data_IF_227478115827
#
_entry.id   IF_227478115827
#
_cell.length_a   1.000
_cell.length_b   1.000
_cell.length_c   1.000
_cell.angle_alpha   90.00
_cell.angle_beta   90.00
_cell.angle_gamma   90.00
#
_symmetry.space_group_name_H-M   'P 1'
#
loop_
_entity.id
_entity.type
_entity.pdbx_description
1 polymer ?
#
# COMPACT_ATOMS: atom_id res chain seq x y z
N UNK A 1 13.06 55.01 10.35
CA UNK A 1 13.08 53.05 9.44
C UNK A 1 12.81 52.00 10.51
N UNK A 2 11.55 51.57 10.51
CA UNK A 2 11.53 50.64 11.38
C UNK A 2 9.61 49.99 11.80
N UNK A 3 10.05 49.48 10.26
CA UNK A 3 8.57 49.03 9.97
C UNK A 3 7.64 47.84 10.64
N UNK A 4 6.43 48.08 11.64
CA UNK A 4 6.28 46.86 12.35
C UNK A 4 5.23 45.59 11.48
N UNK A 5 5.98 44.06 10.92
CA UNK A 5 5.59 43.71 10.43
C UNK A 5 4.43 42.78 11.56
N UNK A 6 3.28 42.71 10.89
CA UNK A 6 2.20 41.61 11.31
C UNK A 6 2.35 40.58 10.53
N UNK A 7 1.98 39.74 11.74
CA UNK A 7 2.29 38.15 11.63
C UNK A 7 0.60 37.82 11.42
N UNK A 8 -0.25 36.78 10.46
CA UNK A 8 -1.54 36.78 10.73
C UNK A 8 -1.59 35.83 11.95
N UNK A 9 -2.78 35.75 12.38
CA UNK A 9 -3.08 34.38 13.36
C UNK A 9 -3.27 33.37 12.85
N UNK A 10 -2.44 32.18 13.62
CA UNK A 10 -2.73 30.96 13.32
C UNK A 10 -4.40 30.30 14.01
N UNK A 11 -5.50 30.12 13.35
CA UNK A 11 -6.19 29.38 13.37
C UNK A 11 -6.45 28.07 13.81
N UNK A 12 -6.29 27.72 15.03
CA UNK A 12 -6.14 26.18 15.20
C UNK A 12 -7.41 25.62 15.37
N UNK A 13 -7.57 24.97 13.90
CA UNK A 13 -8.99 24.00 13.89
C UNK A 13 -8.57 23.08 15.13
N UNK A 14 -9.84 23.03 15.82
CA UNK A 14 -10.32 22.44 17.33
C UNK A 14 -10.47 21.12 16.33
N UNK A 15 -9.36 19.80 16.62
CA UNK A 15 -10.09 18.40 16.35
C UNK A 15 -11.07 18.07 17.01
N UNK A 16 -12.28 17.80 16.60
CA UNK A 16 -13.25 17.26 17.08
C UNK A 16 -13.40 15.91 17.86
N UNK A 17 -12.93 16.41 19.68
CA UNK A 17 -13.26 15.24 20.39
C UNK A 17 -14.80 14.60 20.31
N UNK A 18 -14.47 13.26 20.01
CA UNK A 18 -15.97 12.41 19.82
C UNK A 18 -15.78 12.00 21.07
N UNK A 19 -17.22 12.69 21.56
CA UNK A 19 -17.94 12.27 22.89
C UNK A 19 -18.40 11.19 22.57
N UNK A 20 -18.70 9.97 22.76
CA UNK A 20 -19.23 8.57 22.97
C UNK A 20 -20.32 8.66 23.80
N UNK A 21 -21.30 8.38 22.89
CA UNK A 21 -23.23 8.48 23.41
C UNK A 21 -23.42 7.22 22.64
N UNK A 22 -24.04 6.47 23.64
CA UNK A 22 -24.33 4.45 23.70
C UNK A 22 -25.11 4.78 22.61
N UNK A 23 -24.27 4.45 21.31
CA UNK A 23 -25.11 3.20 20.08
C UNK A 23 -23.53 3.03 19.36
N UNK A 24 -23.46 1.55 19.67
CA UNK A 24 -22.77 0.99 19.15
C UNK A 24 -22.12 1.79 17.73
N UNK A 25 -20.92 1.97 17.99
CA UNK A 25 -19.90 2.86 17.08
C UNK A 25 -19.31 1.28 16.21
N UNK A 26 -19.52 0.70 15.23
CA UNK A 26 -18.77 0.25 14.61
C UNK A 26 -17.28 0.85 14.01
N UNK A 27 -16.54 0.54 15.00
CA UNK A 27 -15.16 1.05 14.78
C UNK A 27 -15.17 0.21 13.37
N UNK A 28 -14.74 1.05 11.84
CA UNK A 28 -14.74 0.96 10.71
C UNK A 28 -13.17 0.25 10.94
N UNK A 29 -12.35 -1.27 10.91
CA UNK A 29 -10.99 -1.40 11.13
C UNK A 29 -10.60 -0.66 9.91
N UNK A 30 -9.33 0.11 10.58
CA UNK A 30 -8.36 0.87 9.82
C UNK A 30 -7.71 -0.35 8.41
N UNK A 31 -7.69 0.60 7.69
CA UNK A 31 -7.59 -0.02 6.14
C UNK A 31 -6.08 1.32 5.53
N UNK A 32 -5.44 0.52 4.97
CA UNK A 32 -4.10 1.15 4.31
C UNK A 32 -4.30 1.15 2.72
N UNK A 33 -4.92 1.80 2.46
CA UNK A 33 -4.50 2.33 1.29
C UNK A 33 -2.91 2.04 0.36
N UNK A 34 -2.32 1.07 -0.43
CA UNK A 34 -1.26 1.02 -0.79
C UNK A 34 -1.29 0.81 -2.35
N UNK A 35 0.20 1.69 -3.13
CA UNK A 35 0.39 1.60 -4.40
C UNK A 35 0.98 0.44 -4.51
N UNK A 36 0.68 -0.25 -5.36
CA UNK A 36 1.66 -1.46 -6.31
C UNK A 36 1.84 -1.35 -7.60
N UNK A 37 2.88 -1.08 -8.14
CA UNK A 37 3.25 -0.93 -9.33
C UNK A 37 3.97 -2.19 -9.93
N UNK A 38 3.26 -2.92 -10.98
CA UNK A 38 3.29 -4.05 -11.52
C UNK A 38 4.91 -3.94 -12.75
N UNK A 39 5.69 -5.10 -13.08
CA UNK A 39 7.08 -4.26 -14.04
C UNK A 39 5.85 -4.13 -15.00
N UNK A 40 6.48 -3.52 -16.18
CA UNK A 40 5.94 -3.06 -17.67
C UNK A 40 4.82 -2.51 -17.67
N UNK A 41 4.44 -2.68 -16.30
CA UNK A 41 2.44 -2.61 -16.47
C UNK A 41 2.51 -0.46 -16.50
N UNK A 42 1.60 -0.34 -16.90
CA UNK A 42 0.92 1.05 -16.96
C UNK A 42 0.53 1.92 -15.56
N UNK A 43 1.48 1.96 -15.24
CA UNK A 43 0.89 2.76 -13.65
C UNK A 43 0.43 1.90 -12.50
N UNK A 44 0.23 2.51 -11.07
CA UNK A 44 0.17 1.97 -9.96
C UNK A 44 -1.43 0.68 -10.16
N UNK A 45 -1.74 -0.05 -9.37
CA UNK A 45 -2.46 -0.50 -8.69
C UNK A 45 -2.83 0.37 -7.35
N UNK A 46 -4.02 0.85 -6.69
CA UNK A 46 -4.58 0.72 -5.53
C UNK A 46 -5.01 -0.49 -4.83
N UNK A 47 -4.35 -0.54 -3.71
CA UNK A 47 -5.30 -1.74 -2.79
C UNK A 47 -5.52 -1.74 -1.91
N UNK A 48 -6.49 -1.80 -1.22
CA UNK A 48 -6.94 -1.25 0.33
C UNK A 48 -6.69 -2.83 1.15
N UNK A 49 -6.20 -2.44 2.24
CA UNK A 49 -5.97 -4.48 3.16
C UNK A 49 -6.08 -3.57 4.68
N UNK A 50 -6.29 -4.73 5.30
CA UNK A 50 -5.82 -4.46 7.02
C UNK A 50 -4.66 -4.24 7.09
N UNK A 51 -4.04 -3.47 8.10
CA UNK A 51 -2.69 -3.37 9.19
C UNK A 51 -2.09 -4.53 9.20
N UNK A 52 -3.23 -5.42 9.91
CA UNK A 52 -2.65 -6.75 9.91
C UNK A 52 -2.61 -7.61 9.28
N UNK A 53 -3.29 -7.42 7.82
CA UNK A 53 -2.84 -8.45 6.11
C UNK A 53 -1.30 -8.60 6.22
N UNK A 54 -0.50 -9.40 5.40
CA UNK A 54 0.94 -9.53 4.87
C UNK A 54 1.09 -9.38 3.67
N UNK A 55 2.62 -9.53 3.63
CA UNK A 55 2.96 -8.86 1.89
C UNK A 55 2.19 -10.20 1.12
N UNK A 56 1.94 -11.32 1.51
CA UNK A 56 1.46 -12.04 0.59
C UNK A 56 0.47 -11.85 0.07
N UNK A 57 -0.50 -11.29 1.44
CA UNK A 57 -1.77 -10.80 0.87
C UNK A 57 -1.99 -9.92 -0.10
N UNK A 58 -1.22 -9.00 0.29
CA UNK A 58 -0.97 -7.51 -1.30
C UNK A 58 -0.53 -8.14 -1.97
N UNK A 59 0.50 -9.10 -2.26
CA UNK A 59 1.08 -9.82 -3.88
C UNK A 59 -0.66 -10.20 -4.29
N UNK A 60 -1.67 -10.96 -3.41
CA UNK A 60 -2.50 -12.01 -3.97
C UNK A 60 -3.50 -10.64 -4.54
N UNK A 61 -4.09 -10.20 -3.74
CA UNK A 61 -5.12 -8.65 -4.10
C UNK A 61 -4.75 -8.20 -5.05
N UNK A 62 -3.48 -7.41 -5.50
CA UNK A 62 -2.60 -6.94 -6.53
C UNK A 62 -2.94 -7.91 -8.01
N UNK A 63 -2.59 -9.01 -7.62
CA UNK A 63 -2.62 -9.89 -8.61
C UNK A 63 -4.40 -10.11 -9.59
N UNK A 64 -5.18 -10.37 -8.19
CA UNK A 64 -6.80 -10.48 -8.77
C UNK A 64 -7.47 -9.18 -9.17
N UNK A 65 -6.71 -7.88 -8.51
CA UNK A 65 -7.47 -6.53 -9.31
C UNK A 65 -6.73 -6.56 -10.65
N UNK A 66 -5.10 -6.82 -10.93
CA UNK A 66 -4.73 -6.93 -12.24
C UNK A 66 -5.40 -7.41 -13.25
N UNK A 67 -5.59 -8.97 -13.06
CA UNK A 67 -6.73 -9.71 -14.09
C UNK A 67 -7.88 -8.81 -13.73
N UNK A 68 -8.79 -8.89 -12.88
CA UNK A 68 -9.90 -8.23 -12.87
C UNK A 68 -10.14 -6.75 -13.91
N UNK A 69 -9.07 -6.26 -13.99
CA UNK A 69 -8.80 -4.40 -14.63
C UNK A 69 -8.23 -5.03 -16.39
N UNK A 70 -7.94 -6.22 -16.64
CA UNK A 70 -7.43 -6.72 -17.44
C UNK A 70 -6.11 -5.74 -18.47
N UNK A 71 -5.32 -5.51 -17.54
CA UNK A 71 -4.07 -4.40 -17.31
C UNK A 71 -3.51 -5.23 -18.24
N UNK A 72 -2.27 -4.39 -18.73
CA UNK A 72 -1.23 -4.98 -19.51
C UNK A 72 -0.03 -4.68 -19.49
N UNK A 73 1.24 -5.63 -19.65
CA UNK A 73 1.08 -6.78 -19.95
C UNK A 73 0.37 -7.85 -19.69
N UNK A 74 -0.03 -8.87 -19.88
CA UNK A 74 -0.60 -10.01 -19.12
C UNK A 74 -0.06 -10.50 -18.69
N UNK A 75 -0.41 -11.08 -17.13
CA UNK A 75 0.50 -11.93 -16.45
C UNK A 75 1.16 -13.43 -16.83
N UNK A 76 1.73 -13.57 -16.74
CA UNK A 76 2.80 -15.07 -17.28
C UNK A 76 2.25 -15.70 -15.99
N UNK A 77 1.88 -15.87 -15.00
CA UNK A 77 1.31 -16.46 -14.13
C UNK A 77 0.53 -16.10 -13.32
N UNK A 78 -0.79 -16.57 -12.48
CA UNK A 78 -1.46 -15.95 -11.30
C UNK A 78 -0.97 -16.48 -9.58
N UNK A 79 -0.20 -17.17 -9.58
CA UNK A 79 0.70 -17.84 -8.40
C UNK A 79 1.31 -16.45 -7.52
N UNK A 80 0.80 -15.76 -6.62
CA UNK A 80 1.19 -14.90 -5.71
C UNK A 80 3.12 -15.66 -5.70
N UNK A 81 3.29 -16.77 -5.28
CA UNK A 81 4.63 -17.42 -5.07
C UNK A 81 5.39 -17.09 -6.39
N UNK A 82 4.70 -17.00 -7.43
CA UNK A 82 6.04 -16.45 -8.43
C UNK A 82 6.81 -14.60 -8.77
N UNK A 83 6.09 -13.91 -7.69
CA UNK A 83 5.90 -12.78 -7.41
C UNK A 83 7.32 -12.37 -6.62
N UNK A 84 7.74 -11.36 -6.59
CA UNK A 84 8.53 -10.50 -5.22
C UNK A 84 8.11 -9.68 -5.45
N UNK A 85 7.72 -8.48 -4.35
CA UNK A 85 7.23 -7.62 -3.44
C UNK A 85 8.75 -6.76 -3.06
N UNK A 86 9.33 -5.57 -3.62
CA UNK A 86 10.24 -4.90 -3.31
C UNK A 86 9.81 -3.49 -2.91
N UNK A 87 10.23 -2.50 -2.39
CA UNK A 87 10.45 -0.76 -1.73
C UNK A 87 10.07 -0.21 -3.53
N UNK A 88 11.05 -0.53 -4.36
CA UNK A 88 11.24 -0.17 -5.24
C UNK A 88 11.73 -0.60 -6.60
N UNK A 89 11.69 -0.03 -7.82
CA UNK A 89 12.42 -1.49 -8.63
C UNK A 89 13.68 -1.39 -8.76
N UNK A 90 14.19 -0.53 -8.08
CA UNK A 90 15.61 -0.29 -7.40
C UNK A 90 16.45 -0.85 -6.16
N UNK A 91 15.64 -1.81 -6.05
CA UNK A 91 15.58 -2.41 -4.77
C UNK A 91 16.35 -4.06 -4.79
N UNK A 92 17.30 -4.38 -4.57
CA UNK A 92 17.62 -5.48 -4.63
C UNK A 92 17.37 -6.56 -3.64
N UNK A 93 16.42 -6.44 -2.49
CA UNK A 93 15.88 -7.22 -1.06
C UNK A 93 14.46 -7.11 -1.66
N UNK A 94 13.92 -8.15 -1.77
CA UNK A 94 12.41 -8.94 -1.60
C UNK A 94 12.12 -8.51 0.00
N UNK A 95 10.87 -7.87 -0.41
CA UNK A 95 9.81 -8.14 1.36
C UNK A 95 9.96 -9.36 1.50
N UNK A 96 9.67 -10.04 3.58
CA UNK A 96 9.09 -11.41 3.59
C UNK A 96 7.26 -11.44 3.55
N UNK A 97 7.12 -12.32 2.98
CA UNK A 97 5.86 -12.79 2.62
C UNK A 97 5.35 -12.42 4.03
N UNK A 98 5.25 -12.83 4.99
CA UNK A 98 4.77 -13.25 6.47
C UNK A 98 4.89 -11.70 7.05
N UNK A 99 5.54 -11.24 6.62
CA UNK A 99 5.63 -9.84 7.01
C UNK A 99 4.09 -8.69 7.24
N UNK A 100 3.89 -7.95 8.56
CA UNK A 100 2.82 -7.24 8.36
C UNK A 100 3.31 -6.01 7.88
N UNK A 101 1.47 -5.64 6.99
CA UNK A 101 1.79 -4.33 6.47
C UNK A 101 2.09 -3.40 7.13
N UNK A 102 1.30 -3.24 8.70
CA UNK A 102 2.07 -1.92 9.34
C UNK A 102 3.13 -1.91 9.39
N UNK A 103 4.01 -3.29 9.48
CA UNK A 103 5.41 -3.22 9.93
C UNK A 103 6.31 -1.94 8.32
N UNK A 104 5.42 -2.28 7.41
CA UNK A 104 6.04 -1.81 6.32
C UNK A 104 5.94 0.04 6.48
N UNK A 105 7.17 0.73 6.05
CA UNK A 105 7.43 1.95 5.79
C UNK A 105 7.20 2.64 5.26
N UNK A 106 6.13 2.23 4.05
CA UNK A 106 6.02 2.61 2.92
C UNK A 106 4.63 2.48 2.42
N UNK A 107 4.05 3.39 1.56
CA UNK A 107 2.64 3.01 0.99
C UNK A 107 2.94 2.83 -0.56
N UNK A 108 4.45 2.65 -0.90
CA UNK A 108 4.02 2.79 -2.35
C UNK A 108 5.28 1.27 -2.24
N UNK A 109 4.87 0.75 -3.61
CA UNK A 109 5.64 -0.83 -3.57
C UNK A 109 5.62 -1.23 -5.08
N UNK A 110 6.57 -2.46 -5.37
CA UNK A 110 7.11 -2.52 -6.96
C UNK A 110 6.85 -4.12 -7.03
N UNK A 111 6.23 -4.62 -7.72
CA UNK A 111 6.00 -6.35 -7.80
C UNK A 111 6.93 -6.60 -9.11
N UNK A 112 7.34 -7.26 -8.93
CA UNK A 112 8.10 -8.30 -10.17
C UNK A 112 8.15 -9.85 -9.90
N UNK A 113 8.11 -10.08 -10.89
CA UNK A 113 8.36 -11.65 -11.50
C UNK A 113 9.64 -12.45 -11.00
N UNK A 114 9.39 -13.48 -10.20
CA UNK A 114 10.25 -14.09 -9.97
C UNK A 114 11.10 -14.83 -10.89
N UNK A 115 12.54 -14.99 -10.99
CA UNK A 115 13.65 -15.79 -11.89
C UNK A 115 12.92 -17.46 -11.53
N UNK A 116 12.78 -17.80 -13.05
CA UNK A 116 13.15 -19.33 -13.28
C UNK A 116 13.72 -20.34 -12.03
N UNK A 117 14.69 -19.63 -11.88
CA UNK A 117 15.66 -20.48 -11.67
C UNK A 117 15.46 -20.52 -9.67
N UNK A 118 14.08 -20.04 -9.46
CA UNK A 118 14.05 -19.95 -7.95
C UNK A 118 12.45 -20.83 -7.55
N UNK A 119 12.34 -22.07 -8.60
CA UNK A 119 10.95 -22.94 -8.01
C UNK A 119 11.84 -24.42 -7.80
N UNK A 120 12.41 -24.30 -6.83
CA UNK A 120 13.63 -25.81 -6.26
C UNK A 120 12.47 -25.39 -4.74
#
# INVERSE_FOLDING_TARGET
MGGIVSTPPTHKFPLPTMESTSGSVYVRPSKLLLNVTIENSLGAIQVLLSPEDTVADLVKATLLIYDKEKRRPLLKDTNPNCYHLHYSPYTLQSLKPNEKLKNLGSRNFFLCSKPLASLS
#
